data_IF_492253546644
#
_entry.id   IF_492253546644
#
_cell.length_a   1.000
_cell.length_b   1.000
_cell.length_c   1.000
_cell.angle_alpha   90.00
_cell.angle_beta   90.00
_cell.angle_gamma   90.00
#
_symmetry.space_group_name_H-M   'P 1'
#
loop_
_entity.id
_entity.type
_entity.pdbx_description
1 polymer ?
#
# COMPACT_ATOMS: atom_id res chain seq x y z
N UNK A 1 19.46 0.87 10.98
CA UNK A 1 19.09 -0.67 10.51
C UNK A 1 19.89 -0.74 9.09
N UNK A 2 20.53 -1.79 9.28
CA UNK A 2 20.69 -2.42 7.95
C UNK A 2 19.44 -3.45 6.89
N UNK A 3 19.82 -2.89 5.91
CA UNK A 3 19.61 -3.61 4.42
C UNK A 3 18.17 -5.32 5.16
N UNK A 4 18.85 -5.94 5.84
CA UNK A 4 18.77 -7.66 5.95
C UNK A 4 18.03 -7.18 6.97
N UNK A 5 18.09 -6.59 8.48
CA UNK A 5 17.23 -6.33 9.28
C UNK A 5 16.09 -5.58 8.56
N UNK A 6 15.94 -4.42 7.85
CA UNK A 6 14.39 -3.55 7.75
C UNK A 6 13.54 -5.02 6.82
N UNK A 7 14.35 -5.43 6.13
CA UNK A 7 13.62 -6.98 5.06
C UNK A 7 12.83 -7.85 6.25
N UNK A 8 13.73 -8.20 7.56
CA UNK A 8 13.19 -8.70 8.25
C UNK A 8 12.18 -8.40 9.06
N UNK A 9 12.04 -6.66 9.47
CA UNK A 9 10.84 -6.40 10.06
C UNK A 9 10.25 -6.14 9.37
N UNK A 10 9.75 -5.77 7.98
CA UNK A 10 8.75 -5.97 6.91
C UNK A 10 8.09 -6.95 6.78
N UNK A 11 8.98 -8.29 7.01
CA UNK A 11 8.62 -9.84 6.75
C UNK A 11 7.57 -9.93 7.62
N UNK A 12 8.32 -9.63 9.39
CA UNK A 12 7.71 -10.14 10.37
C UNK A 12 6.16 -9.04 10.41
N UNK A 13 6.41 -7.95 9.97
CA UNK A 13 4.21 -6.85 10.28
C UNK A 13 4.01 -7.80 9.05
N UNK A 14 4.15 -8.32 8.03
CA UNK A 14 3.61 -8.83 7.06
C UNK A 14 2.91 -9.77 7.28
N UNK A 15 3.58 -10.83 8.54
CA UNK A 15 3.02 -12.01 9.16
C UNK A 15 1.89 -11.56 10.19
N UNK A 16 2.19 -10.55 10.73
CA UNK A 16 1.22 -9.63 11.94
C UNK A 16 0.33 -9.01 11.31
N UNK A 17 0.21 -8.77 10.10
CA UNK A 17 -0.63 -8.03 9.33
C UNK A 17 -1.93 -9.13 9.00
N UNK A 18 -1.44 -10.21 8.57
CA UNK A 18 -2.59 -11.37 8.02
C UNK A 18 -3.60 -11.54 9.16
N UNK A 19 -3.13 -11.15 10.28
CA UNK A 19 -3.82 -12.00 11.65
C UNK A 19 -4.44 -11.04 12.21
N UNK A 20 -3.85 -9.29 12.31
CA UNK A 20 -4.49 -8.66 13.16
C UNK A 20 -4.49 -7.54 12.46
N UNK A 21 -5.70 -6.30 12.42
CA UNK A 21 -5.73 -5.64 11.99
C UNK A 21 -4.35 -4.06 12.24
N UNK A 22 -3.70 -3.75 11.69
CA UNK A 22 -3.04 -2.91 11.92
C UNK A 22 -3.32 -1.24 12.30
N UNK A 23 -2.86 -0.50 13.56
CA UNK A 23 -3.01 0.99 14.11
C UNK A 23 -3.55 1.69 12.94
N UNK A 24 -2.33 1.62 11.12
CA UNK A 24 -3.15 2.67 10.65
C UNK A 24 -4.67 2.41 10.28
N UNK A 25 -4.83 1.28 9.71
CA UNK A 25 -6.00 0.98 9.53
C UNK A 25 -6.96 1.64 10.46
N UNK A 26 -6.84 1.53 11.42
CA UNK A 26 -7.67 1.91 13.27
C UNK A 26 -7.98 3.51 12.36
N UNK A 27 -6.59 3.74 12.50
CA UNK A 27 -6.87 5.39 11.83
C UNK A 27 -7.48 5.58 10.57
N UNK A 28 -7.23 5.29 9.85
CA UNK A 28 -8.06 5.58 8.44
C UNK A 28 -9.96 5.34 8.94
N UNK A 29 -9.73 4.41 9.09
CA UNK A 29 -11.49 4.01 9.73
C UNK A 29 -11.94 5.61 10.39
N UNK A 30 -11.22 5.74 11.38
CA UNK A 30 -11.33 7.01 12.37
C UNK A 30 -11.67 8.32 11.71
N UNK A 31 -10.79 8.62 10.53
CA UNK A 31 -10.35 9.94 10.45
C UNK A 31 -11.81 10.80 9.86
N UNK A 32 -11.87 11.94 11.12
CA UNK A 32 -12.81 12.61 11.03
C UNK A 32 -12.15 13.91 10.49
N UNK A 33 -12.34 14.23 9.07
CA UNK A 33 -11.92 15.32 8.92
C UNK A 33 -13.54 16.36 8.82
N UNK A 34 -13.50 18.17 9.19
CA UNK A 34 -14.57 18.57 9.61
C UNK A 34 -16.07 18.61 8.90
N UNK A 35 -15.86 17.77 7.22
CA UNK A 35 -16.29 16.99 6.67
C UNK A 35 -17.23 15.71 7.27
N UNK A 36 -16.70 14.91 7.83
CA UNK A 36 -16.97 13.50 8.47
C UNK A 36 -17.14 12.49 7.11
N UNK A 37 -16.60 12.72 5.94
CA UNK A 37 -16.32 11.59 4.99
C UNK A 37 -15.16 10.34 5.02
N UNK A 38 -15.56 9.67 5.97
CA UNK A 38 -14.43 8.58 6.33
C UNK A 38 -14.19 7.51 5.22
N UNK A 39 -15.03 7.25 4.33
CA UNK A 39 -15.37 6.15 2.69
C UNK A 39 -13.84 6.77 2.09
N UNK A 40 -13.90 8.34 1.43
CA UNK A 40 -13.07 8.13 0.22
C UNK A 40 -11.64 8.25 0.67
N UNK A 41 -11.17 8.72 2.13
CA UNK A 41 -9.86 8.27 2.65
C UNK A 41 -9.71 6.58 2.46
N UNK A 42 -10.27 5.97 2.87
CA UNK A 42 -10.42 4.63 3.26
C UNK A 42 -10.15 3.86 1.83
N UNK A 43 -11.39 3.77 0.92
CA UNK A 43 -11.50 3.70 -0.29
C UNK A 43 -10.14 4.44 -1.41
N UNK A 44 -9.58 5.97 -1.34
CA UNK A 44 -8.34 6.01 -1.77
C UNK A 44 -7.08 5.19 -1.50
N UNK A 45 -7.15 4.77 -0.08
CA UNK A 45 -6.10 4.13 0.55
C UNK A 45 -6.20 3.18 -0.29
N UNK A 46 -7.01 2.11 -0.44
CA UNK A 46 -7.40 0.61 -1.20
C UNK A 46 -6.84 0.97 -2.63
N UNK A 47 -7.46 1.88 -3.11
CA UNK A 47 -6.73 2.42 -5.12
C UNK A 47 -6.12 2.47 -5.17
N UNK A 48 -4.72 3.17 -4.18
CA UNK A 48 -3.62 3.50 -4.38
C UNK A 48 -2.68 2.17 -4.17
N UNK A 49 -3.21 1.30 -3.42
CA UNK A 49 -2.52 0.34 -3.24
C UNK A 49 -2.55 -0.93 -3.96
N UNK A 50 -3.61 -0.42 -4.82
CA UNK A 50 -3.92 -1.87 -6.14
C UNK A 50 -3.66 -1.47 -6.70
N UNK A 51 -2.70 0.09 -7.11
CA UNK A 51 -1.74 0.82 -7.81
C UNK A 51 -0.68 0.13 -8.35
N UNK A 52 -0.22 0.67 -6.88
CA UNK A 52 1.09 0.12 -6.50
C UNK A 52 1.79 -1.25 -6.59
N UNK A 53 0.54 -2.09 -6.05
CA UNK A 53 1.03 -3.48 -6.32
C UNK A 53 1.28 -3.99 -7.47
N UNK A 54 1.20 -4.26 -9.18
CA UNK A 54 1.41 -4.50 -10.06
C UNK A 54 2.54 -4.13 -10.29
N UNK A 55 2.84 -3.18 -10.27
CA UNK A 55 3.97 -1.41 -10.77
C UNK A 55 5.54 -2.44 -9.64
N UNK A 56 5.21 -2.15 -8.75
CA UNK A 56 5.86 -3.13 -7.90
C UNK A 56 6.47 -5.09 -8.12
N UNK A 57 5.36 -5.45 -8.50
CA UNK A 57 5.63 -7.23 -9.17
C UNK A 57 6.81 -6.81 -10.06
N UNK A 58 6.02 -5.97 -11.27
CA UNK A 58 6.69 -6.19 -12.73
C UNK A 58 8.29 -5.18 -12.26
N UNK A 59 8.60 -4.26 -11.19
CA UNK A 59 9.86 -4.24 -11.42
C UNK A 59 10.81 -5.76 -10.38
N UNK A 60 9.83 -5.80 -9.79
CA UNK A 60 10.71 -7.70 -9.19
C UNK A 60 11.16 -8.37 -10.03
N UNK A 61 9.89 -8.48 -11.02
CA UNK A 61 10.59 -9.70 -12.03
C UNK A 61 11.30 -8.96 -13.53
N UNK A 62 11.19 -8.03 -13.77
CA UNK A 62 12.51 -7.13 -14.44
C UNK A 62 13.83 -7.19 -13.55
N UNK A 63 13.71 -6.73 -12.35
CA UNK A 63 15.01 -7.25 -11.74
C UNK A 63 16.05 -8.74 -11.63
N UNK A 64 14.56 -9.56 -11.49
CA UNK A 64 15.06 -10.80 -11.69
C UNK A 64 15.44 -11.42 -13.55
N UNK A 65 14.80 -10.64 -14.09
CA UNK A 65 15.07 -11.00 -15.35
C UNK A 65 16.65 -10.09 -15.97
N UNK A 66 17.22 -9.65 -14.92
CA UNK A 66 18.14 -8.40 -15.60
C UNK A 66 18.03 -7.60 -16.46
N UNK A 67 16.60 -7.08 -16.60
CA UNK A 67 15.96 -6.46 -17.49
C UNK A 67 15.40 -4.91 -17.30
N UNK A 68 16.66 -4.13 -17.68
CA UNK A 68 16.80 -2.14 -17.88
C UNK A 68 17.23 -2.25 -17.18
N UNK A 69 18.02 -1.40 -16.77
CA UNK A 69 19.38 -0.34 -16.12
C UNK A 69 19.11 -0.36 -14.46
N UNK A 70 19.70 -0.88 -13.39
CA UNK A 70 19.39 -0.83 -12.54
C UNK A 70 18.93 0.41 -11.77
N UNK A 71 19.81 1.28 -11.91
CA UNK A 71 19.50 2.72 -11.83
C UNK A 71 18.43 3.30 -12.64
N UNK A 72 17.77 2.47 -13.32
CA UNK A 72 16.47 3.04 -13.88
C UNK A 72 15.38 2.44 -13.31
N UNK A 73 15.70 1.18 -12.75
CA UNK A 73 14.55 0.42 -12.07
C UNK A 73 14.69 0.79 -10.25
N UNK A 74 15.40 1.83 -10.27
CA UNK A 74 15.54 2.03 -8.76
C UNK A 74 14.89 3.71 -9.01
N UNK A 75 14.71 4.47 -9.83
CA UNK A 75 14.12 5.83 -10.09
C UNK A 75 12.76 5.37 -10.04
N UNK A 76 12.49 4.22 -10.68
CA UNK A 76 10.95 4.14 -11.28
C UNK A 76 10.41 3.49 -9.12
N UNK A 77 11.38 2.52 -9.08
CA UNK A 77 10.51 2.48 -7.27
C UNK A 77 10.57 3.39 -6.66
N UNK A 78 11.78 4.42 -6.20
CA UNK A 78 11.45 5.12 -5.70
C UNK A 78 10.37 6.62 -5.95
N UNK A 79 10.11 6.00 -7.21
CA UNK A 79 8.24 7.35 -7.71
C UNK A 79 7.32 6.55 -6.97
N UNK A 80 7.04 5.45 -6.90
CA UNK A 80 6.20 4.53 -6.50
C UNK A 80 6.10 4.68 -4.81
N UNK A 81 7.22 4.24 -4.12
CA UNK A 81 7.33 4.41 -2.73
C UNK A 81 7.13 5.74 -2.52
N UNK A 82 7.69 6.86 -3.00
CA UNK A 82 7.14 8.07 -2.20
C UNK A 82 5.66 8.75 -2.76
N UNK A 83 5.56 8.11 -4.24
CA UNK A 83 3.80 8.44 -3.89
C UNK A 83 3.02 7.87 -3.09
N UNK A 84 3.12 6.79 -2.39
CA UNK A 84 2.73 5.57 -1.24
C UNK A 84 2.66 6.22 -0.07
N UNK A 85 3.94 6.68 0.18
CA UNK A 85 4.69 7.44 1.15
C UNK A 85 3.54 9.10 1.63
N UNK A 86 3.41 9.70 0.97
CA UNK A 86 2.97 11.06 0.67
C UNK A 86 1.29 10.39 0.64
N UNK A 87 0.65 9.82 -0.06
CA UNK A 87 -0.56 9.50 0.11
C UNK A 87 -0.73 8.96 1.56
N UNK A 88 -0.17 8.06 2.54
CA UNK A 88 -0.08 7.41 3.27
C UNK A 88 0.35 8.76 4.60
N UNK A 89 0.96 9.51 4.51
CA UNK A 89 0.82 10.66 5.78
C UNK A 89 -0.27 11.50 5.46
N UNK A 90 0.00 12.70 4.14
CA UNK A 90 -0.78 13.30 3.88
C UNK A 90 -2.35 13.12 4.26
N UNK A 91 -2.79 11.79 3.37
CA UNK A 91 -4.53 11.63 3.08
C UNK A 91 -4.78 11.32 3.76
N UNK A 92 -4.20 9.92 4.18
CA UNK A 92 -5.22 8.23 5.07
C UNK A 92 -4.69 8.25 6.40
N UNK A 93 -4.12 9.12 6.63
CA UNK A 93 -3.31 9.21 8.44
C UNK A 93 -2.50 7.84 8.83
N UNK A 94 -1.99 7.20 7.64
CA UNK A 94 -1.20 5.99 7.69
C UNK A 94 0.31 6.36 8.11
N UNK A 95 0.29 7.08 8.92
CA UNK A 95 1.94 6.88 9.49
C UNK A 95 3.10 6.17 9.82
N UNK A 96 2.41 4.76 10.17
CA UNK A 96 3.35 4.18 9.95
C UNK A 96 3.80 3.80 9.37
N UNK A 97 2.86 3.28 8.00
CA UNK A 97 2.97 3.23 6.95
C UNK A 97 3.86 4.01 6.24
N UNK A 98 3.68 5.52 5.78
CA UNK A 98 4.15 6.22 5.74
C UNK A 98 6.06 6.22 5.93
N UNK A 99 6.33 6.08 7.36
CA UNK A 99 7.66 5.82 7.38
C UNK A 99 8.11 4.56 7.41
N UNK A 100 7.85 3.60 7.16
CA UNK A 100 7.95 2.22 6.37
C UNK A 100 8.63 3.03 4.73
N UNK A 101 8.03 3.20 4.34
CA UNK A 101 8.00 3.82 3.01
C UNK A 101 9.42 5.11 3.01
N UNK A 102 9.03 5.62 3.27
CA UNK A 102 10.24 6.73 3.79
C UNK A 102 11.48 5.62 4.26
N UNK A 103 11.59 4.42 4.48
CA UNK A 103 12.55 3.65 5.45
C UNK A 103 13.32 2.64 4.28
N UNK A 104 12.47 2.24 3.31
CA UNK A 104 12.46 0.99 2.13
C UNK A 104 12.86 2.24 1.74
N UNK A 105 12.62 3.28 0.98
CA UNK A 105 13.33 4.25 -0.14
C UNK A 105 15.06 4.27 0.26
N UNK A 106 15.25 4.91 1.94
CA UNK A 106 16.83 4.79 1.84
C UNK A 106 17.43 3.52 1.60
N UNK A 107 16.57 2.46 2.07
CA UNK A 107 17.20 1.27 1.84
C UNK A 107 17.70 0.97 0.23
N UNK A 108 16.60 1.17 -1.01
CA UNK A 108 16.13 1.33 -2.01
C UNK A 108 17.73 1.97 -3.02
N UNK A 109 18.40 3.29 -2.49
CA UNK A 109 19.14 4.52 -2.77
C UNK A 109 20.10 3.64 -2.85
N UNK A 110 20.58 2.32 -1.46
CA UNK A 110 21.54 1.85 -1.11
C UNK A 110 21.85 0.55 -2.20
N UNK A 111 20.70 -0.05 -2.66
CA UNK A 111 21.20 -1.45 -3.21
C UNK A 111 21.79 -1.22 -4.46
N UNK A 112 23.27 -1.82 -4.55
CA UNK A 112 24.09 -1.96 -5.47
C UNK A 112 23.67 -3.11 -6.37
N UNK A 113 23.05 -4.57 -6.35
CA UNK A 113 22.35 -5.25 -6.93
C UNK A 113 20.96 -5.61 -7.36
N UNK A 114 20.29 -6.15 -8.43
CA UNK A 114 19.45 -6.76 -8.92
C UNK A 114 18.75 -7.33 -7.64
N UNK A 115 19.45 -8.30 -6.91
CA UNK A 115 19.06 -8.87 -6.05
C UNK A 115 18.58 -8.60 -4.33
N UNK A 116 19.78 -7.19 -4.89
CA UNK A 116 19.22 -6.80 -3.31
C UNK A 116 17.79 -5.94 -3.72
N UNK A 117 18.15 -5.24 -4.55
CA UNK A 117 16.78 -4.94 -5.47
C UNK A 117 15.45 -5.38 -5.07
N UNK A 118 15.48 -7.01 -5.80
CA UNK A 118 14.36 -7.51 -5.90
C UNK A 118 14.06 -7.80 -4.69
N UNK A 119 15.09 -8.53 -3.50
CA UNK A 119 15.27 -9.16 -2.15
C UNK A 119 14.24 -7.99 -0.83
N UNK A 120 15.09 -6.53 -1.67
CA UNK A 120 14.10 -5.03 -0.91
C UNK A 120 12.49 -5.26 -1.24
N UNK A 121 12.27 -5.10 -2.52
CA UNK A 121 10.91 -4.39 -3.24
C UNK A 121 9.98 -5.87 -2.83
N UNK A 122 10.25 -7.56 -3.17
CA UNK A 122 9.40 -8.53 -2.30
C UNK A 122 8.92 -8.05 -1.22
N UNK A 123 10.14 -7.79 -0.23
CA UNK A 123 9.48 -7.35 1.63
C UNK A 123 8.90 -6.17 1.38
N UNK A 124 8.68 -5.37 0.35
CA UNK A 124 7.85 -4.22 0.20
C UNK A 124 6.86 -4.26 0.10
N UNK A 125 6.87 -5.54 -1.60
CA UNK A 125 5.05 -5.66 -2.14
C UNK A 125 4.49 -7.09 -1.08
N UNK A 126 4.84 -8.09 -0.33
CA UNK A 126 4.40 -8.62 1.05
C UNK A 126 4.03 -7.81 1.85
N UNK A 127 4.15 -6.99 2.57
CA UNK A 127 3.72 -5.38 3.34
C UNK A 127 2.71 -4.84 2.67
N UNK A 128 2.56 -3.92 1.29
CA UNK A 128 1.94 -3.88 0.66
C UNK A 128 0.70 -4.46 0.34
N UNK A 129 0.70 -5.86 0.19
CA UNK A 129 -0.43 -6.81 -0.19
C UNK A 129 -1.14 -6.73 1.55
N UNK A 130 -0.41 -7.20 2.15
CA UNK A 130 -0.98 -7.14 3.59
C UNK A 130 -1.79 -6.42 4.12
N UNK A 131 -1.02 -4.78 3.85
CA UNK A 131 -2.32 -3.46 4.59
C UNK A 131 -3.48 -3.76 3.22
N UNK A 132 -3.19 -3.60 1.68
CA UNK A 132 -4.31 -3.61 1.01
C UNK A 132 -5.42 -4.31 1.10
N UNK A 133 -4.76 -5.84 2.12
CA UNK A 133 -5.77 -7.00 2.25
C UNK A 133 -6.97 -6.05 3.09
N UNK A 134 -6.25 -5.24 4.58
CA UNK A 134 -7.21 -5.08 5.44
C UNK A 134 -7.79 -4.04 5.21
N UNK A 135 -6.93 -2.99 4.42
CA UNK A 135 -7.91 -1.70 3.59
C UNK A 135 -9.42 -2.46 2.87
N UNK A 136 -9.40 -3.64 2.28
CA UNK A 136 -10.53 -4.03 1.40
C UNK A 136 -11.38 -4.36 2.25
N UNK A 137 -11.25 -5.61 3.30
CA UNK A 137 -12.08 -6.06 4.35
C UNK A 137 -12.63 -5.08 5.41
N UNK A 138 -11.96 -3.34 5.66
CA UNK A 138 -12.30 -2.61 6.18
C UNK A 138 -13.52 -1.42 5.43
N UNK A 139 -13.60 -2.16 3.93
CA UNK A 139 -14.82 -1.36 3.23
C UNK A 139 -15.72 -1.98 2.72
N UNK A 140 -17.22 -1.59 3.86
CA UNK A 140 -18.37 -1.98 3.94
C UNK A 140 -19.04 -2.53 2.38
N UNK A 141 -18.27 -3.26 1.88
CA UNK A 141 -18.44 -3.45 -0.01
C UNK A 141 -20.41 -4.18 0.08
N UNK A 142 -20.88 -5.09 0.99
CA UNK A 142 -22.01 -5.80 0.95
C UNK A 142 -22.86 -4.52 1.36
N UNK A 143 -22.56 -3.37 2.43
CA UNK A 143 -23.79 -2.15 2.56
C UNK A 143 -23.69 -1.24 1.44
N UNK A 144 -22.66 -1.07 0.67
CA UNK A 144 -22.65 -0.20 -0.18
C UNK A 144 -23.24 -0.15 -1.68
N UNK A 145 -22.37 -2.07 -1.71
CA UNK A 145 -23.58 -2.57 -3.04
C UNK A 145 -25.15 -2.50 -2.87
N UNK A 146 -25.56 -2.76 -1.77
CA UNK A 146 -27.02 -2.68 -1.21
C UNK A 146 -27.56 -1.53 -1.22
N UNK A 147 -26.57 -0.39 -0.82
CA UNK A 147 -27.06 0.95 -0.63
C UNK A 147 -27.64 1.96 -2.25
N UNK A 148 -26.54 1.56 -2.80
CA UNK A 148 -26.60 1.73 -4.50
C UNK A 148 -27.63 1.29 -5.37
N UNK A 149 -27.68 -0.18 -5.22
CA UNK A 149 -29.19 -0.93 -5.51
C UNK A 149 -30.18 -0.08 -5.77
N UNK A 150 -30.59 -0.03 -4.08
CA UNK A 150 -31.93 0.66 -3.85
C UNK A 150 -32.02 1.67 -4.21
N UNK A 151 -30.65 2.78 -4.14
CA UNK A 151 -31.47 4.00 -4.89
C UNK A 151 -31.12 4.22 -6.51
N UNK A 152 -30.59 3.49 -7.18
CA UNK A 152 -30.51 3.21 -8.51
C UNK A 152 -31.96 2.26 -9.26
N UNK A 153 -33.20 1.98 -8.28
CA UNK A 153 -34.24 1.52 -8.24
C UNK A 153 -34.97 2.39 -9.15
N UNK A 154 -35.50 1.98 -10.80
CA UNK A 154 -36.21 2.76 -11.15
C UNK A 154 -37.71 3.26 -9.72
N UNK A 155 -38.36 4.38 -9.56
CA UNK A 155 -39.45 4.24 -9.15
C UNK A 155 -40.21 3.42 -9.77
N UNK A 156 -40.91 2.06 -8.93
CA UNK A 156 -41.93 1.49 -9.54
C UNK A 156 -43.72 2.22 -10.17
N UNK A 157 -43.64 2.17 -11.59
CA UNK A 157 -44.71 3.00 -12.29
C UNK A 157 -46.04 2.34 -10.80
N UNK A 158 -46.74 3.08 -10.38
CA UNK A 158 -47.87 3.07 -9.92
C UNK A 158 -48.96 4.05 -11.00
#
# INVERSE_FOLDING_TARGET
MSRVEFIEKLDALSEEIRLHEPDDIRRVKQRNRPAKKNFGALLFAFLDMEAANPDIYRLICMAQARQGELATLKAIADGVLGWNEGGFEGSYDMYDSARLMGEARAQLAACGTYEEFAALLKAVHRYLIGLNFQLDNAIPWAELSRTYHEATQPEADV
#
